data_IF_379634886258
#
_entry.id   IF_379634886258
#
_cell.length_a   1.000
_cell.length_b   1.000
_cell.length_c   1.000
_cell.angle_alpha   90.00
_cell.angle_beta   90.00
_cell.angle_gamma   90.00
#
_symmetry.space_group_name_H-M   'P 1'
#
loop_
_entity.id
_entity.type
_entity.pdbx_description
1 polymer ?
#
# COMPACT_ATOMS: atom_id res chain seq x y z
N UNK A 1 -10.91 7.13 15.18
CA UNK A 1 -9.41 6.33 15.43
C UNK A 1 -8.38 6.87 16.59
N UNK A 2 -9.03 6.35 18.40
CA UNK A 2 -8.87 6.97 19.31
C UNK A 2 -7.63 7.69 19.84
N UNK A 3 -6.79 6.06 19.50
CA UNK A 3 -5.65 5.79 19.65
C UNK A 3 -4.80 6.11 18.81
N UNK A 4 -4.76 6.49 17.27
CA UNK A 4 -3.87 7.10 16.11
C UNK A 4 -3.01 7.89 16.29
N UNK A 5 -1.49 8.11 15.86
CA UNK A 5 -0.47 9.19 16.20
C UNK A 5 -0.52 9.92 14.63
N UNK A 6 -0.67 10.83 14.32
CA UNK A 6 -0.69 11.28 13.16
C UNK A 6 0.48 12.72 12.98
N UNK A 7 1.01 12.51 11.79
CA UNK A 7 2.21 13.28 11.54
C UNK A 7 2.14 14.34 10.47
N UNK A 8 1.67 15.43 10.65
CA UNK A 8 1.37 16.70 9.23
C UNK A 8 2.86 17.14 8.82
N UNK A 9 3.65 17.24 7.92
CA UNK A 9 4.58 17.67 7.23
C UNK A 9 4.08 18.48 6.27
N UNK A 10 4.23 19.73 6.01
CA UNK A 10 4.26 20.95 5.60
C UNK A 10 4.62 22.53 5.91
N UNK A 11 5.08 22.92 4.90
CA UNK A 11 5.87 24.72 4.81
C UNK A 11 4.84 25.21 5.49
N UNK A 12 3.81 25.57 4.74
CA UNK A 12 2.70 26.08 5.25
C UNK A 12 1.76 25.47 6.43
N UNK A 13 2.16 26.68 7.22
CA UNK A 13 1.29 27.04 8.81
C UNK A 13 -0.04 26.76 8.47
N UNK A 14 -0.95 27.54 7.70
CA UNK A 14 -2.35 27.40 7.23
C UNK A 14 -2.55 26.06 7.22
N UNK A 15 -1.91 25.50 5.77
CA UNK A 15 -2.25 23.94 5.26
C UNK A 15 -2.36 22.76 6.11
N UNK A 16 -1.09 22.97 7.17
CA UNK A 16 -1.06 21.77 9.03
C UNK A 16 -1.77 22.29 9.80
N UNK A 17 -2.83 23.40 9.73
CA UNK A 17 -3.79 23.79 11.23
C UNK A 17 -4.83 23.53 10.07
N UNK A 18 -5.03 23.66 8.97
CA UNK A 18 -6.13 23.04 8.53
C UNK A 18 -6.43 21.42 8.73
N UNK A 19 -5.34 20.57 8.03
CA UNK A 19 -5.33 19.42 8.10
C UNK A 19 -5.70 19.39 9.85
N UNK A 20 -5.28 19.66 10.81
CA UNK A 20 -4.80 19.39 11.64
C UNK A 20 -6.48 19.20 12.03
N UNK A 21 -7.07 20.86 11.98
CA UNK A 21 -8.41 20.91 12.28
C UNK A 21 -9.72 19.77 11.60
N UNK A 22 -9.06 19.15 10.67
CA UNK A 22 -9.89 18.12 10.57
C UNK A 22 -9.72 16.95 10.89
N UNK A 23 -8.71 16.52 11.10
CA UNK A 23 -8.16 14.98 11.83
C UNK A 23 -8.73 15.25 13.22
N UNK A 24 -8.92 16.10 14.14
CA UNK A 24 -9.42 16.54 15.21
C UNK A 24 -10.72 16.14 15.03
N UNK A 25 -11.62 17.29 14.31
CA UNK A 25 -12.83 17.45 14.45
C UNK A 25 -13.59 16.21 13.57
N UNK A 26 -12.95 15.28 12.62
CA UNK A 26 -13.88 14.61 11.59
C UNK A 26 -13.42 13.30 12.15
N UNK A 27 -12.07 13.16 12.37
CA UNK A 27 -11.42 12.08 12.65
C UNK A 27 -11.27 11.02 13.78
N UNK A 28 -11.20 12.33 14.82
CA UNK A 28 -11.69 12.14 16.08
C UNK A 28 -10.22 11.91 16.84
N UNK A 29 -8.92 12.76 16.09
CA UNK A 29 -7.63 12.43 16.14
C UNK A 29 -7.32 13.12 17.53
N UNK A 30 -6.51 12.13 18.65
CA UNK A 30 -6.11 12.81 19.63
C UNK A 30 -4.68 13.47 19.72
N UNK A 31 -3.81 12.69 18.81
CA UNK A 31 -2.17 13.05 18.76
C UNK A 31 -2.44 13.33 17.53
N UNK A 32 -1.82 14.87 16.99
CA UNK A 32 -1.29 15.36 15.96
C UNK A 32 0.11 15.69 16.24
N UNK A 33 0.89 15.62 15.50
CA UNK A 33 1.98 16.00 15.16
C UNK A 33 2.26 16.70 14.24
N UNK A 34 3.46 18.10 14.27
CA UNK A 34 3.62 19.11 13.13
C UNK A 34 4.94 19.19 12.51
N UNK A 35 5.24 18.75 11.42
CA UNK A 35 7.10 19.27 10.86
C UNK A 35 6.10 20.15 9.79
N UNK A 36 7.79 21.40 9.72
CA UNK A 36 7.89 22.69 8.97
C UNK A 36 8.62 22.09 7.39
N UNK A 37 9.34 20.67 7.51
CA UNK A 37 10.33 20.15 6.53
C UNK A 37 10.13 18.73 6.69
N UNK A 38 10.71 18.07 5.86
CA UNK A 38 11.24 16.81 5.69
C UNK A 38 12.00 16.00 7.04
N UNK A 39 12.85 17.21 7.06
CA UNK A 39 13.99 16.67 8.12
C UNK A 39 13.13 16.73 9.33
N UNK A 40 12.18 17.91 9.65
CA UNK A 40 12.03 17.68 11.11
C UNK A 40 10.84 16.62 11.14
N UNK A 41 10.31 16.38 10.05
CA UNK A 41 9.34 15.05 10.10
C UNK A 41 10.16 13.67 10.24
N UNK A 42 11.36 13.46 9.69
CA UNK A 42 12.33 12.66 9.83
C UNK A 42 12.48 12.31 11.43
N UNK A 43 12.91 13.46 12.18
CA UNK A 43 13.52 13.96 13.51
C UNK A 43 12.59 13.46 14.01
N UNK A 44 11.26 13.71 13.97
CA UNK A 44 9.71 13.19 15.06
C UNK A 44 9.87 11.31 14.52
N UNK A 45 9.83 11.08 13.63
CA UNK A 45 9.86 9.55 13.25
C UNK A 45 10.69 8.85 13.67
N UNK A 46 11.59 9.61 13.97
CA UNK A 46 13.26 8.55 15.00
C UNK A 46 12.54 8.56 15.93
N UNK A 47 11.94 9.04 17.21
CA UNK A 47 11.77 9.85 18.25
C UNK A 47 10.40 9.10 18.65
N UNK A 48 9.19 9.01 17.78
CA UNK A 48 8.05 9.30 18.27
C UNK A 48 7.46 7.84 16.96
N UNK A 49 6.16 7.25 17.92
CA UNK A 49 5.62 5.93 17.12
C UNK A 49 4.33 6.81 16.16
N UNK A 50 4.57 6.48 14.94
CA UNK A 50 3.50 7.47 14.32
C UNK A 50 3.12 6.17 13.76
N UNK A 51 1.76 6.63 13.23
CA UNK A 51 0.40 5.83 12.67
C UNK A 51 -0.01 6.54 11.53
N UNK A 52 0.67 7.53 10.62
CA UNK A 52 -0.41 7.71 9.64
C UNK A 52 0.48 9.13 9.53
N UNK A 53 0.81 9.45 8.06
CA UNK A 53 1.77 10.25 7.89
C UNK A 53 0.88 11.69 6.77
N UNK A 54 0.81 12.92 6.69
CA UNK A 54 0.01 13.46 5.36
C UNK A 54 1.04 14.50 4.87
N UNK A 55 2.19 14.24 3.83
CA UNK A 55 2.94 15.28 3.81
C UNK A 55 2.73 16.49 2.49
N UNK A 56 2.82 17.89 2.63
CA UNK A 56 3.12 18.27 1.51
C UNK A 56 4.18 17.90 0.21
N UNK A 57 4.03 18.21 -0.61
CA UNK A 57 5.46 17.12 -1.73
C UNK A 57 6.08 18.89 -1.50
N UNK A 58 6.36 19.83 -1.85
CA UNK A 58 7.00 21.01 -1.37
C UNK A 58 7.32 21.15 -0.24
N UNK A 59 8.16 21.17 -0.07
CA UNK A 59 8.97 21.33 1.70
C UNK A 59 10.63 21.93 1.41
N UNK A 60 10.85 22.65 2.34
CA UNK A 60 12.37 23.35 2.24
C UNK A 60 13.21 21.73 2.67
N UNK A 61 14.34 22.35 2.64
CA UNK A 61 15.55 21.09 2.72
C UNK A 61 14.92 19.66 2.58
N UNK A 62 14.42 18.62 2.84
CA UNK A 62 13.84 17.63 2.66
C UNK A 62 12.49 17.81 1.97
N UNK A 63 12.12 17.01 0.18
CA UNK A 63 10.57 17.29 0.16
C UNK A 63 9.76 16.12 0.73
N UNK A 64 8.74 16.18 0.35
CA UNK A 64 7.55 15.27 0.63
C UNK A 64 7.93 13.93 0.07
N UNK A 65 8.64 14.21 -1.14
CA UNK A 65 9.15 13.06 -1.99
C UNK A 65 10.42 11.92 -1.74
N UNK A 66 10.90 13.10 -0.81
CA UNK A 66 12.35 12.51 -0.32
C UNK A 66 11.85 11.86 0.77
N UNK A 67 11.06 12.13 1.62
CA UNK A 67 10.84 11.59 3.00
C UNK A 67 9.97 10.65 3.10
N UNK A 68 8.81 10.38 1.65
CA UNK A 68 8.42 8.86 1.51
C UNK A 68 9.25 7.98 0.81
N UNK A 69 10.69 8.46 -0.18
CA UNK A 69 11.49 7.57 0.06
C UNK A 69 12.00 7.03 1.00
N UNK A 70 12.78 7.52 2.12
CA UNK A 70 13.21 7.28 3.51
C UNK A 70 12.09 6.68 4.64
N UNK A 71 11.04 6.97 4.43
CA UNK A 71 9.64 5.97 4.90
C UNK A 71 9.47 4.54 4.40
N UNK A 72 9.61 4.42 3.39
CA UNK A 72 9.40 3.25 2.79
C UNK A 72 11.06 2.27 2.57
N UNK A 73 11.85 3.43 2.66
CA UNK A 73 13.12 2.46 2.96
C UNK A 73 13.66 1.59 4.32
N UNK A 74 13.03 2.71 5.31
CA UNK A 74 12.98 2.03 6.74
C UNK A 74 12.04 1.26 6.95
N UNK A 75 12.21 -0.32 7.11
CA UNK A 75 11.21 -1.51 7.90
C UNK A 75 10.43 -1.26 8.71
N UNK A 76 10.48 -0.65 9.49
CA UNK A 76 9.95 -0.18 10.66
C UNK A 76 8.68 1.07 10.55
N UNK A 77 9.19 2.09 9.63
CA UNK A 77 8.20 2.86 8.43
C UNK A 77 7.35 2.44 7.18
N UNK A 78 8.18 1.63 6.99
CA UNK A 78 7.46 1.04 5.45
C UNK A 78 6.05 0.97 5.12
N UNK A 79 5.22 0.51 6.51
CA UNK A 79 3.83 -0.11 5.97
C UNK A 79 3.17 1.33 6.60
N UNK A 80 3.74 2.49 7.16
CA UNK A 80 2.63 3.73 7.25
C UNK A 80 2.40 3.62 6.21
N UNK A 81 0.80 4.10 7.00
CA UNK A 81 -0.11 5.32 5.67
C UNK A 81 0.20 6.55 5.17
N UNK A 82 0.66 7.51 3.89
CA UNK A 82 1.31 8.05 3.57
C UNK A 82 0.19 8.92 2.79
N UNK A 83 -0.52 10.11 3.13
CA UNK A 83 -1.23 10.68 2.03
C UNK A 83 -0.31 11.68 1.51
N UNK A 84 0.29 12.22 0.17
CA UNK A 84 0.91 13.56 -0.55
C UNK A 84 0.11 14.09 -0.63
N UNK A 85 0.02 15.57 -0.09
CA UNK A 85 -0.79 16.62 -0.13
C UNK A 85 0.21 17.75 -1.67
N UNK A 86 -0.24 17.44 -2.88
CA UNK A 86 0.76 18.56 -3.10
C UNK A 86 -0.29 19.62 -4.48
N UNK A 87 0.29 20.89 -4.83
CA UNK A 87 -0.05 21.66 -5.85
C UNK A 87 -0.38 21.07 -7.20
N UNK A 88 0.77 20.51 -7.22
CA UNK A 88 0.20 19.40 -8.99
C UNK A 88 -0.45 18.70 -9.21
N UNK A 89 -1.40 18.80 -10.12
CA UNK A 89 -2.60 18.23 -11.17
C UNK A 89 -1.99 17.46 -11.99
N UNK A 90 -0.85 17.49 -12.46
CA UNK A 90 -0.64 16.84 -13.55
C UNK A 90 -0.22 15.25 -13.33
N UNK A 91 -0.67 15.14 -14.35
CA UNK A 91 -0.63 13.13 -14.58
C UNK A 91 0.94 12.56 -14.16
N UNK A 92 1.78 13.00 -14.45
CA UNK A 92 3.03 13.08 -14.21
C UNK A 92 3.86 12.97 -13.06
N UNK A 93 3.22 13.74 -12.20
CA UNK A 93 3.41 13.81 -10.38
C UNK A 93 2.15 12.86 -10.06
N UNK A 94 1.46 12.63 -10.47
CA UNK A 94 0.19 12.04 -9.76
C UNK A 94 1.37 10.52 -9.71
N UNK A 95 1.51 10.15 -10.91
CA UNK A 95 1.92 8.61 -11.25
C UNK A 95 3.42 8.69 -10.90
N UNK A 96 4.42 9.63 -10.62
CA UNK A 96 5.51 9.83 -9.48
C UNK A 96 5.54 9.10 -8.27
N UNK A 97 4.54 9.95 -7.64
CA UNK A 97 3.90 9.64 -6.40
C UNK A 97 3.99 8.36 -6.10
N UNK A 98 2.58 7.51 -6.85
CA UNK A 98 2.15 6.32 -7.00
C UNK A 98 3.22 5.47 -7.08
N UNK A 99 4.04 5.41 -7.73
CA UNK A 99 5.27 5.24 -8.22
C UNK A 99 6.12 4.53 -6.85
N UNK A 100 6.23 5.51 -6.36
CA UNK A 100 6.95 5.79 -4.91
C UNK A 100 6.10 5.42 -3.65
N UNK A 101 5.21 4.77 -4.04
CA UNK A 101 4.47 3.47 -2.66
C UNK A 101 3.31 5.07 -1.79
N UNK A 102 2.85 5.65 -2.71
CA UNK A 102 2.49 6.47 -1.33
C UNK A 102 1.09 5.59 -1.43
N UNK A 103 0.43 5.79 -0.22
CA UNK A 103 -0.80 5.54 0.18
C UNK A 103 -1.94 5.79 -0.50
N UNK A 104 -2.36 7.41 -1.02
CA UNK A 104 -2.91 8.15 -1.10
C UNK A 104 -2.47 9.68 -1.95
N UNK A 105 -2.97 10.34 -2.96
CA UNK A 105 -2.48 11.93 -2.23
C UNK A 105 -3.74 12.65 -2.77
N UNK A 106 -3.73 13.85 -2.37
CA UNK A 106 -4.87 14.86 -2.48
C UNK A 106 -4.28 16.63 -3.16
N UNK A 107 -5.02 16.59 -4.27
CA UNK A 107 -4.69 18.15 -4.99
C UNK A 107 -4.92 19.42 -4.12
N UNK A 108 -4.31 19.99 -3.30
CA UNK A 108 -4.73 21.52 -3.13
C UNK A 108 -5.11 22.64 -4.15
N UNK A 109 -6.06 23.31 -4.00
CA UNK A 109 -6.78 23.49 -2.29
C UNK A 109 -7.99 21.96 -2.54
N UNK A 110 -7.84 21.40 -1.37
CA UNK A 110 -8.89 20.49 -0.65
C UNK A 110 -9.86 20.60 0.29
N UNK A 111 -10.90 20.14 0.11
CA UNK A 111 -12.33 20.05 1.39
C UNK A 111 -11.80 19.41 2.31
N UNK A 112 -12.60 19.41 3.46
CA UNK A 112 -12.54 18.65 4.73
C UNK A 112 -13.21 17.55 4.47
N UNK A 113 -14.08 17.58 3.36
CA UNK A 113 -14.76 16.20 3.03
C UNK A 113 -13.81 14.86 2.49
N UNK A 114 -12.72 15.74 1.51
CA UNK A 114 -12.18 15.24 0.48
C UNK A 114 -10.76 14.50 1.30
N UNK A 115 -10.42 15.35 2.26
CA UNK A 115 -9.11 14.95 3.43
C UNK A 115 -10.07 13.84 4.55
N UNK A 116 -10.79 14.04 4.91
CA UNK A 116 -11.87 12.69 5.61
C UNK A 116 -11.72 11.25 5.17
N UNK A 117 -12.55 11.25 4.08
CA UNK A 117 -12.35 10.27 2.99
C UNK A 117 -11.21 9.53 2.55
N UNK A 118 -10.19 10.59 2.64
CA UNK A 118 -8.93 9.70 2.06
C UNK A 118 -7.53 9.20 3.39
N UNK A 119 -8.23 9.90 4.62
CA UNK A 119 -7.73 9.29 5.76
C UNK A 119 -8.07 8.00 5.93
N UNK A 120 -9.97 8.01 6.13
CA UNK A 120 -10.20 6.38 5.99
C UNK A 120 -10.34 5.78 5.57
N UNK A 121 -9.84 5.74 4.08
CA UNK A 121 -9.60 4.84 3.11
C UNK A 121 -8.75 4.14 3.17
N UNK A 122 -7.27 5.31 3.61
CA UNK A 122 -6.12 4.94 3.48
C UNK A 122 -5.60 4.45 4.83
N UNK A 123 -6.19 4.47 6.16
CA UNK A 123 -6.25 4.13 7.18
C UNK A 123 -6.70 2.97 7.45
N UNK A 124 -7.73 2.56 7.08
CA UNK A 124 -8.52 1.00 6.56
C UNK A 124 -7.97 0.00 6.02
N UNK A 125 -7.39 0.24 4.72
CA UNK A 125 -6.09 -0.24 4.06
C UNK A 125 -5.03 -0.38 4.72
N UNK A 126 -4.39 0.42 6.05
CA UNK A 126 -3.12 0.32 6.66
C UNK A 126 -3.68 -0.89 7.31
N UNK A 127 -4.90 -0.47 8.59
CA UNK A 127 -5.17 -1.49 9.60
C UNK A 127 -5.75 -2.92 8.74
N UNK A 128 -5.88 -3.63 7.46
CA UNK A 128 -5.90 -4.40 6.88
C UNK A 128 -4.69 -4.82 6.43
N UNK A 129 -3.56 -4.17 6.53
CA UNK A 129 -2.06 -4.73 6.53
C UNK A 129 -1.71 -5.52 7.98
N UNK A 130 -2.58 -5.56 9.11
CA UNK A 130 -2.01 -6.48 10.51
C UNK A 130 -2.08 -8.10 9.87
N UNK A 131 -1.52 -8.10 8.32
CA UNK A 131 -2.16 -9.90 8.24
C UNK A 131 -0.07 -10.25 7.83
N UNK A 132 0.84 -10.66 8.46
CA UNK A 132 1.98 -10.49 7.94
C UNK A 132 2.19 -11.41 6.46
N UNK A 133 3.05 -10.54 5.59
CA UNK A 133 3.40 -10.27 4.02
C UNK A 133 4.39 -11.35 4.34
N UNK A 134 4.30 -12.54 2.93
CA UNK A 134 4.97 -13.36 2.45
C UNK A 134 5.71 -12.49 0.95
N UNK A 135 7.60 -12.75 1.11
CA UNK A 135 7.89 -11.74 -0.34
C UNK A 135 8.60 -13.10 -1.31
N UNK A 136 8.39 -14.09 -0.37
CA UNK A 136 9.61 -15.25 -1.04
C UNK A 136 8.73 -16.58 -1.38
N UNK A 137 8.07 -15.66 -2.52
CA UNK A 137 7.20 -17.26 -2.83
C UNK A 137 7.37 -18.14 -3.75
N UNK A 138 8.19 -19.27 -3.94
CA UNK A 138 8.35 -20.27 -4.18
C UNK A 138 7.78 -20.43 -5.34
N UNK A 139 8.00 -21.02 -6.45
CA UNK A 139 7.78 -21.64 -7.57
C UNK A 139 6.24 -21.31 -8.10
N UNK A 140 5.75 -20.04 -8.66
CA UNK A 140 4.53 -19.86 -8.56
C UNK A 140 4.01 -19.53 -9.67
N UNK A 141 3.15 -19.71 -10.52
CA UNK A 141 2.17 -18.97 -11.44
C UNK A 141 0.66 -18.38 -11.06
N UNK A 142 0.31 -17.00 -11.91
CA UNK A 142 -0.58 -16.25 -11.33
C UNK A 142 -1.39 -16.04 -12.60
N UNK A 143 -2.37 -15.80 -12.77
CA UNK A 143 -3.20 -15.10 -13.49
C UNK A 143 -4.28 -14.81 -12.74
N UNK A 144 -4.75 -13.37 -13.56
CA UNK A 144 -5.85 -12.47 -13.03
C UNK A 144 -6.77 -12.48 -14.43
N UNK A 145 -8.54 -12.80 -13.95
CA UNK A 145 -8.77 -12.79 -14.81
C UNK A 145 -9.39 -11.90 -15.28
N UNK A 146 -9.60 -10.95 -16.32
CA UNK A 146 -10.12 -9.70 -16.57
C UNK A 146 -11.05 -9.54 -18.28
N UNK A 147 -12.47 -9.20 -18.04
CA UNK A 147 -13.15 -9.90 -18.80
C UNK A 147 -13.41 -10.91 -19.52
N UNK A 148 -13.00 -12.23 -18.79
CA UNK A 148 -13.02 -13.67 -19.29
C UNK A 148 -11.76 -13.87 -19.78
N UNK A 149 -10.58 -13.15 -19.85
CA UNK A 149 -9.27 -13.41 -20.34
C UNK A 149 -8.43 -13.27 -18.88
N UNK A 150 -7.58 -14.37 -19.40
CA UNK A 150 -6.44 -14.81 -17.84
C UNK A 150 -5.50 -14.01 -18.50
N UNK A 151 -4.70 -12.72 -17.79
CA UNK A 151 -3.46 -12.36 -17.83
C UNK A 151 -2.81 -12.89 -16.87
N UNK A 152 -1.50 -13.48 -17.49
CA UNK A 152 -0.56 -13.78 -16.33
C UNK A 152 -0.21 -12.61 -15.88
N UNK A 153 0.17 -13.27 -14.19
CA UNK A 153 1.02 -12.31 -13.69
C UNK A 153 1.82 -12.71 -12.20
N UNK A 154 2.68 -12.06 -11.58
CA UNK A 154 3.71 -12.97 -11.04
C UNK A 154 3.64 -12.48 -9.53
N UNK A 155 3.32 -13.07 -7.94
CA UNK A 155 3.22 -12.74 -6.91
C UNK A 155 4.33 -12.43 -6.90
N UNK A 156 3.92 -11.10 -6.22
CA UNK A 156 5.69 -9.95 -5.41
C UNK A 156 5.06 -10.26 -3.98
N UNK A 157 4.14 -10.37 -3.47
CA UNK A 157 3.54 -11.07 -2.06
C UNK A 157 2.45 -11.24 -1.77
N UNK A 158 2.51 -12.33 -0.92
CA UNK A 158 0.58 -12.86 -0.32
C UNK A 158 0.94 -12.98 1.35
N UNK A 159 -0.78 -12.22 1.39
CA UNK A 159 -1.12 -12.06 3.22
C UNK A 159 -2.24 -13.01 2.77
N UNK A 160 -3.17 -13.24 4.33
CA UNK A 160 -4.32 -13.79 4.32
C UNK A 160 -5.63 -12.62 3.70
N UNK A 161 -5.34 -11.97 3.45
CA UNK A 161 -6.55 -10.25 3.05
C UNK A 161 -5.96 -10.24 1.88
N UNK A 162 -4.97 -10.46 1.23
CA UNK A 162 -4.80 -9.95 -0.06
C UNK A 162 -3.32 -9.79 -0.76
N UNK A 163 -3.16 -9.94 -1.82
CA UNK A 163 -2.07 -10.07 -2.90
C UNK A 163 -1.32 -8.67 -3.32
N UNK A 164 0.08 -8.81 -3.76
CA UNK A 164 0.67 -7.95 -4.50
C UNK A 164 1.29 -8.29 -6.00
N UNK A 165 0.09 -8.32 -7.21
CA UNK A 165 1.01 -8.87 -8.21
C UNK A 165 1.73 -8.10 -9.10
N UNK A 166 2.54 -8.79 -9.60
CA UNK A 166 3.43 -7.75 -11.09
C UNK A 166 2.84 -8.37 -12.56
N UNK A 167 1.97 -7.22 -13.36
CA UNK A 167 1.45 -7.82 -14.69
C UNK A 167 1.77 -7.03 -15.34
N UNK A 168 1.09 -7.36 -16.82
CA UNK A 168 1.62 -6.65 -18.19
C UNK A 168 0.28 -5.71 -18.24
N UNK A 169 0.91 -4.35 -18.36
CA UNK A 169 -0.33 -3.19 -17.78
C UNK A 169 -1.08 -3.58 -19.37
N UNK A 170 -2.74 -3.27 -18.69
CA UNK A 170 -3.54 -3.04 -19.60
C UNK A 170 -4.85 -1.69 -19.62
N UNK A 171 -4.99 -1.45 -20.82
CA UNK A 171 -6.34 -0.24 -20.34
C UNK A 171 -7.54 -1.05 -19.55
N UNK A 172 -7.72 -2.09 -19.73
CA UNK A 172 -9.02 -2.72 -19.12
C UNK A 172 -8.59 -3.02 -17.53
N UNK A 173 -7.63 -2.61 -16.76
CA UNK A 173 -7.11 -2.90 -15.11
C UNK A 173 -7.41 -1.59 -15.15
N UNK A 174 -8.04 -1.60 -13.50
CA UNK A 174 -8.53 -0.41 -12.75
C UNK A 174 -8.15 -0.55 -11.77
N UNK A 175 -8.78 0.50 -11.12
CA UNK A 175 -8.90 0.59 -9.42
C UNK A 175 -10.07 0.63 -8.71
N UNK A 176 -10.63 -0.53 -7.49
CA UNK A 176 -12.07 -0.37 -7.18
C UNK A 176 -12.40 -1.30 -7.91
N UNK A 177 -11.66 -2.23 -8.60
CA UNK A 177 -12.26 -3.66 -9.93
C UNK A 177 -12.06 -4.54 -8.93
N UNK A 178 -13.01 -5.57 -9.23
CA UNK A 178 -13.01 -6.78 -8.56
C UNK A 178 -12.31 -7.37 -9.70
N UNK A 179 -11.34 -8.60 -9.14
CA UNK A 179 -10.78 -9.75 -10.55
C UNK A 179 -10.97 -10.74 -9.52
N UNK A 180 -10.85 -11.81 -10.36
CA UNK A 180 -10.45 -13.40 -10.16
C UNK A 180 -9.31 -13.58 -10.05
N UNK A 181 -8.29 -14.06 -9.16
CA UNK A 181 -7.04 -14.50 -8.95
C UNK A 181 -7.01 -15.97 -8.91
N UNK A 182 -6.21 -16.06 -9.55
CA UNK A 182 -5.82 -17.79 -9.72
C UNK A 182 -4.49 -17.90 -9.27
N UNK A 183 -4.22 -18.62 -8.53
CA UNK A 183 -2.36 -18.90 -8.00
C UNK A 183 -2.47 -20.47 -7.72
N UNK A 184 -0.89 -20.81 -8.18
CA UNK A 184 -0.46 -22.36 -8.14
C UNK A 184 0.75 -21.82 -7.79
N UNK A 185 1.17 -22.61 -6.33
CA UNK A 185 2.46 -22.56 -5.64
C UNK A 185 2.72 -24.22 -5.71
N UNK A 186 4.01 -23.99 -6.02
CA UNK A 186 4.63 -25.88 -5.79
C UNK A 186 6.10 -25.51 -4.50
N UNK A 187 5.85 -26.32 -3.99
CA UNK A 187 7.11 -26.45 -2.68
C UNK A 187 7.65 -27.87 -2.80
N UNK A 188 9.02 -28.04 -2.47
CA UNK A 188 9.58 -29.30 -2.22
C UNK A 188 9.99 -29.86 -1.44
N UNK A 189 9.95 -29.79 -0.23
CA UNK A 189 9.93 -30.01 1.03
C UNK A 189 9.25 -29.55 2.39
N UNK A 190 8.26 -30.27 2.19
CA UNK A 190 7.58 -31.49 1.96
C UNK A 190 7.06 -31.42 0.55
N UNK A 191 7.17 -32.16 -1.18
CA UNK A 191 6.35 -31.93 -2.08
C UNK A 191 4.56 -31.45 -1.74
N UNK A 192 4.12 -30.51 -2.07
CA UNK A 192 3.21 -30.27 -2.30
C UNK A 192 2.63 -28.93 -3.42
N UNK A 193 1.59 -28.94 -3.91
CA UNK A 193 0.87 -27.84 -4.90
C UNK A 193 0.17 -27.09 -4.04
N UNK A 194 -0.01 -26.03 -4.04
CA UNK A 194 -1.23 -25.36 -3.52
C UNK A 194 -1.96 -24.89 -4.99
N UNK A 195 -3.32 -24.87 -4.78
CA UNK A 195 -4.12 -24.34 -5.92
C UNK A 195 -4.78 -23.22 -5.28
N UNK A 196 -5.30 -21.82 -5.34
CA UNK A 196 -5.89 -21.10 -5.57
C UNK A 196 -6.79 -20.20 -6.63
N UNK A 197 -7.99 -20.83 -7.03
CA UNK A 197 -8.34 -20.94 -8.00
C UNK A 197 -10.07 -20.30 -7.71
N UNK A 198 -9.98 -18.74 -8.51
CA UNK A 198 -11.12 -17.49 -8.55
C UNK A 198 -10.91 -16.85 -7.01
N UNK A 199 -9.76 -16.47 -6.66
CA UNK A 199 -10.24 -16.01 -5.77
C UNK A 199 -9.99 -14.86 -5.75
N UNK A 200 -11.49 -14.11 -5.44
CA UNK A 200 -12.00 -13.27 -5.89
C UNK A 200 -11.65 -11.88 -5.05
N UNK A 201 -11.23 -10.78 -5.33
CA UNK A 201 -10.42 -9.15 -4.41
C UNK A 201 -10.27 -8.33 -5.55
N UNK A 202 -10.54 -7.06 -4.66
CA UNK A 202 -10.57 -5.67 -5.22
C UNK A 202 -9.73 -5.19 -5.44
N UNK A 203 -9.12 -4.57 -6.72
CA UNK A 203 -7.69 -3.83 -6.66
C UNK A 203 -7.93 -2.48 -5.83
N UNK A 204 -6.73 -2.44 -4.97
CA UNK A 204 -6.84 -1.25 -4.07
C UNK A 204 -5.70 -0.32 -4.36
N UNK A 205 -4.98 -0.29 -5.22
CA UNK A 205 -3.83 0.02 -5.92
C UNK A 205 -2.84 -0.20 -7.18
N UNK A 206 -2.35 0.67 -7.96
CA UNK A 206 -1.71 0.28 -8.88
C UNK A 206 -0.87 1.22 -9.17
N UNK A 207 0.60 0.42 -9.53
CA UNK A 207 1.51 1.08 -9.87
C UNK A 207 2.37 0.58 -10.95
N UNK A 208 3.20 1.73 -11.77
CA UNK A 208 3.59 1.24 -12.86
C UNK A 208 4.91 0.75 -12.42
N UNK A 209 5.63 -0.12 -12.83
CA UNK A 209 6.76 -0.62 -12.39
C UNK A 209 7.91 0.10 -13.58
N UNK A 210 7.89 -0.20 -14.85
CA UNK A 210 8.93 0.55 -16.06
C UNK A 210 7.48 0.80 -17.03
N UNK A 211 8.03 2.03 -17.66
CA UNK A 211 7.17 2.51 -18.39
C UNK A 211 8.46 2.92 -19.33
N UNK A 212 8.23 1.77 -20.55
CA UNK A 212 9.10 1.93 -21.93
C UNK A 212 8.40 2.31 -23.28
N UNK A 213 8.59 3.30 -23.93
CA UNK A 213 7.80 3.87 -25.06
C UNK A 213 7.76 2.41 -26.28
N UNK A 214 8.45 1.21 -26.15
CA UNK A 214 8.33 0.48 -27.00
C UNK A 214 8.48 -0.58 -26.72
N UNK A 215 7.80 -1.34 -25.23
CA UNK A 215 7.98 -2.52 -24.66
C UNK A 215 6.76 -2.23 -23.73
N UNK A 216 5.55 -3.39 -23.44
CA UNK A 216 4.54 -3.15 -22.76
C UNK A 216 4.97 -2.64 -21.52
N UNK A 217 4.14 -1.70 -20.79
CA UNK A 217 4.74 -1.49 -19.40
C UNK A 217 3.91 -2.81 -18.41
N UNK A 218 4.80 -2.67 -16.94
CA UNK A 218 4.72 -3.35 -16.03
C UNK A 218 3.95 -2.44 -15.21
N UNK A 219 3.06 -3.51 -14.25
CA UNK A 219 2.54 -2.49 -13.47
C UNK A 219 2.18 -3.71 -12.16
N UNK A 220 2.56 -3.36 -10.85
CA UNK A 220 1.78 -3.87 -9.61
C UNK A 220 0.79 -4.02 -9.21
N UNK A 221 -0.03 -4.60 -8.97
CA UNK A 221 -1.36 -4.09 -8.98
C UNK A 221 -1.74 -4.90 -6.93
N UNK A 222 -1.94 -4.00 -6.03
CA UNK A 222 -2.65 -4.73 -4.97
C UNK A 222 -4.08 -5.12 -5.07
N UNK A 223 -4.30 -6.22 -4.32
CA UNK A 223 -5.51 -7.05 -4.57
C UNK A 223 -6.11 -7.63 -3.27
N UNK A 224 -7.33 -7.38 -3.17
CA UNK A 224 -7.61 -7.32 -1.51
C UNK A 224 -8.94 -8.26 -1.41
N UNK A 225 -8.88 -9.29 -0.58
CA UNK A 225 -9.73 -10.52 -0.80
C UNK A 225 -11.04 -10.01 0.44
N UNK A 226 -10.59 -9.40 1.84
CA UNK A 226 -11.54 -8.62 2.41
C UNK A 226 -12.74 -8.72 2.42
N UNK A 227 -13.11 -8.45 1.54
CA UNK A 227 -14.81 -7.90 0.99
C UNK A 227 -15.67 -8.95 0.52
N UNK A 228 -14.59 -10.01 0.00
CA UNK A 228 -15.13 -11.09 -0.68
C UNK A 228 -15.34 -12.40 0.19
N UNK A 229 -16.72 -13.29 0.10
CA UNK A 229 -16.09 -14.39 0.71
C UNK A 229 -15.67 -15.21 0.26
N UNK A 230 -14.52 -16.06 0.67
CA UNK A 230 -13.84 -16.82 0.46
C UNK A 230 -14.66 -18.13 0.81
N UNK A 231 -14.76 -19.33 -0.03
CA UNK A 231 -14.95 -20.74 0.12
C UNK A 231 -14.39 -21.45 1.23
N UNK A 232 -14.92 -22.19 2.42
CA UNK A 232 -13.67 -23.16 3.20
C UNK A 232 -12.76 -23.35 2.99
N UNK A 233 -12.94 -24.30 2.00
CA UNK A 233 -11.87 -25.03 1.37
C UNK A 233 -10.56 -24.27 1.08
N UNK A 234 -10.90 -23.05 -0.08
CA UNK A 234 -9.54 -22.20 -0.25
C UNK A 234 -9.55 -21.52 1.10
N UNK A 235 -9.98 -20.88 1.98
CA UNK A 235 -9.34 -20.28 2.97
C UNK A 235 -8.63 -20.95 3.83
N UNK A 236 -8.89 -22.33 3.80
CA UNK A 236 -7.73 -23.45 4.74
C UNK A 236 -6.48 -23.56 4.05
N UNK A 237 -6.85 -23.60 2.36
CA UNK A 237 -5.51 -23.90 1.39
C UNK A 237 -5.11 -22.74 1.18
N UNK A 238 -5.58 -21.63 1.60
CA UNK A 238 -4.73 -19.88 1.88
C UNK A 238 -3.75 -20.20 3.06
N UNK A 239 -4.50 -20.62 4.20
CA UNK A 239 -3.99 -20.71 5.50
C UNK A 239 -2.86 -21.80 5.72
N UNK A 240 -3.03 -22.99 5.03
CA UNK A 240 -2.11 -24.17 4.81
C UNK A 240 -0.95 -23.74 4.07
N UNK A 241 -0.88 -22.44 2.96
CA UNK A 241 0.00 -22.16 1.56
C UNK A 241 0.78 -21.08 2.87
N UNK A 242 0.65 -20.27 3.55
CA UNK A 242 0.78 -18.57 4.23
C UNK A 242 1.82 -19.44 5.40
N UNK A 243 1.52 -20.76 6.36
CA UNK A 243 1.84 -21.36 7.05
C UNK A 243 3.01 -22.26 6.91
N UNK A 244 3.32 -22.13 5.19
CA UNK A 244 4.38 -23.11 5.14
C UNK A 244 5.08 -21.96 4.75
N UNK A 245 5.01 -20.56 4.38
CA UNK A 245 5.81 -19.56 3.81
C UNK A 245 6.34 -19.14 5.22
N UNK A 246 5.70 -19.15 6.26
CA UNK A 246 6.16 -18.63 7.14
C UNK A 246 7.28 -19.41 8.29
N UNK A 247 7.15 -20.89 8.28
CA UNK A 247 8.01 -21.50 8.37
C UNK A 247 8.85 -21.57 7.60
N UNK A 248 9.12 -21.36 5.99
CA UNK A 248 10.37 -21.80 4.94
C UNK A 248 11.24 -20.31 4.91
N UNK A 249 10.04 -19.17 5.39
CA UNK A 249 11.37 -17.69 5.51
C UNK A 249 12.57 -18.08 6.88
N UNK A 250 13.73 -17.79 6.19
CA UNK A 250 14.63 -17.17 7.25
C UNK A 250 14.14 -16.34 8.31
N UNK A 251 13.83 -16.77 9.28
CA UNK A 251 13.65 -15.88 10.68
C UNK A 251 15.44 -15.01 10.47
N UNK A 252 15.18 -13.46 10.09
CA UNK A 252 16.07 -12.48 10.48
C UNK A 252 16.04 -12.59 12.24
N UNK A 253 16.94 -13.00 12.93
CA UNK A 253 17.00 -12.68 13.91
C UNK A 253 17.94 -11.71 14.02
N UNK A 254 17.04 -10.32 14.19
CA UNK A 254 17.03 -9.34 14.62
C UNK A 254 18.49 -9.66 15.86
N UNK A 255 19.68 -9.79 16.16
CA UNK A 255 20.45 -9.89 17.06
C UNK A 255 21.05 -8.13 17.14
N UNK A 256 20.54 -7.80 18.35
CA UNK A 256 20.97 -6.69 19.57
C UNK A 256 21.40 -5.41 18.82
#
# INVERSE_FOLDING_TARGET
MINVVFLIADSSTFIRKSIRRVLESQIGAKSVLEAVDGEVALGILRSQEIDFIISGWEMAKLTGDQLLTEVRANPKWADIPFIMATSHDDEKSVISSLKRGVSDYIVKPFSAKDLEVKVRSSWNGAKKRKHERYYSIPNHKGFITVDGTDIPCKLVNLSQKGALVELEYSKALGLAQTYGLDISVEVESPPKKYVLSKLLGTSTRMELVEYTQTKSSTCHMGIWFGEHEMNPEMEKELESLLQYLKNSTPQTIGKN
#
